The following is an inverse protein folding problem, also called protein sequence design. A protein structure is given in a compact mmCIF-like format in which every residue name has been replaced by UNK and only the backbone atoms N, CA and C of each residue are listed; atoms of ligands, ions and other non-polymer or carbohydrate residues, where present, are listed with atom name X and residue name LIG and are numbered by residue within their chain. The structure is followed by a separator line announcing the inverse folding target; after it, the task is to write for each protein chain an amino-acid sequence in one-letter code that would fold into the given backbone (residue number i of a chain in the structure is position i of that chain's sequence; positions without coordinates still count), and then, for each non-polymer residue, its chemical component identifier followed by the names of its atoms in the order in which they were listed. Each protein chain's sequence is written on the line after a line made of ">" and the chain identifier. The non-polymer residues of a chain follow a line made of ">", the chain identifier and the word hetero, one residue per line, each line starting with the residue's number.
data_IF_403415571335
#
_entry.id   IF_403415571335
#
_cell.length_a   1.000
_cell.length_b   1.000
_cell.length_c   1.000
_cell.angle_alpha   90.00
_cell.angle_beta   90.00
_cell.angle_gamma   90.00
#
_symmetry.space_group_name_H-M   'P 1'
#
loop_
_entity.id
_entity.type
_entity.pdbx_description
1 polymer ?
#
# COMPACT_ATOMS: atom_id res chain seq x y z
N UNK A 1 30.24 -38.88 26.66
CA UNK A 1 29.52 -37.99 26.25
C UNK A 1 29.79 -36.33 26.41
N UNK A 2 30.63 -35.60 25.97
CA UNK A 2 30.41 -34.39 26.21
C UNK A 2 29.29 -33.68 25.62
N UNK A 3 29.01 -33.08 26.27
CA UNK A 3 27.79 -31.62 26.23
C UNK A 3 27.77 -30.89 24.68
N UNK A 4 26.91 -31.35 23.86
CA UNK A 4 26.67 -30.70 23.12
C UNK A 4 26.15 -29.50 23.01
N UNK A 5 24.90 -30.10 24.00
CA UNK A 5 24.08 -28.57 24.44
C UNK A 5 24.42 -27.32 24.43
N UNK A 6 25.82 -27.07 25.53
CA UNK A 6 26.33 -25.42 25.66
C UNK A 6 26.57 -25.06 24.54
N UNK A 7 27.37 -25.46 23.66
CA UNK A 7 28.11 -24.54 22.79
C UNK A 7 26.86 -24.60 21.74
N UNK A 8 25.73 -25.27 21.18
CA UNK A 8 24.93 -24.63 20.41
C UNK A 8 24.27 -23.57 21.08
N UNK A 9 23.45 -23.14 22.34
CA UNK A 9 23.17 -22.11 22.71
C UNK A 9 24.36 -20.87 22.42
N UNK A 10 25.60 -21.56 22.82
CA UNK A 10 26.73 -20.00 22.90
C UNK A 10 26.80 -19.50 21.31
N UNK A 11 26.49 -20.21 20.50
CA UNK A 11 26.10 -19.76 18.78
C UNK A 11 24.86 -19.35 18.46
N UNK A 12 24.06 -20.17 19.28
CA UNK A 12 22.62 -19.18 18.54
C UNK A 12 22.39 -17.76 19.56
N UNK A 13 23.02 -17.75 20.26
CA UNK A 13 22.90 -16.26 21.20
C UNK A 13 23.76 -15.11 20.27
N UNK A 14 24.74 -15.47 20.00
CA UNK A 14 26.12 -14.67 18.85
C UNK A 14 25.33 -14.12 17.62
N UNK A 15 24.21 -15.15 17.80
CA UNK A 15 22.86 -14.43 16.01
C UNK A 15 22.12 -13.98 16.36
N UNK A 16 21.12 -14.81 17.65
CA UNK A 16 19.83 -14.46 17.86
C UNK A 16 19.80 -12.32 18.58
N UNK A 17 21.04 -12.51 19.15
CA UNK A 17 20.88 -11.38 20.13
C UNK A 17 21.41 -10.21 18.75
N UNK A 18 21.81 -10.11 18.08
CA UNK A 18 22.04 -8.86 17.11
C UNK A 18 20.84 -8.92 16.41
N UNK A 19 20.72 -10.49 15.85
CA UNK A 19 19.12 -10.35 15.01
C UNK A 19 17.91 -9.50 16.13
N UNK A 20 17.95 -9.84 17.09
CA UNK A 20 16.85 -8.43 17.92
C UNK A 20 17.20 -7.32 17.87
N UNK A 21 18.21 -7.24 18.50
CA UNK A 21 18.63 -5.73 18.09
C UNK A 21 18.61 -4.76 17.11
N UNK A 22 18.93 -5.52 16.13
CA UNK A 22 18.77 -4.45 14.42
C UNK A 22 17.70 -4.57 14.51
N UNK A 23 16.52 -5.87 15.09
CA UNK A 23 15.42 -5.74 14.50
C UNK A 23 14.25 -4.25 15.41
N UNK A 24 15.16 -4.45 16.82
CA UNK A 24 14.39 -3.22 17.38
C UNK A 24 15.28 -1.12 16.32
N UNK A 25 16.12 -2.14 16.24
CA UNK A 25 16.47 -0.56 15.73
C UNK A 25 15.82 -0.65 13.78
N UNK A 26 15.64 -1.42 13.58
CA UNK A 26 14.77 -1.26 12.33
C UNK A 26 13.04 -0.52 12.68
N UNK A 27 12.63 -1.07 14.00
CA UNK A 27 11.23 -0.72 14.01
C UNK A 27 11.47 0.71 14.70
N UNK A 28 12.60 1.25 15.89
CA UNK A 28 12.63 2.79 15.79
C UNK A 28 12.95 3.56 14.63
N UNK A 29 13.53 3.15 13.96
CA UNK A 29 13.56 3.69 12.50
C UNK A 29 12.65 4.28 11.99
N UNK A 30 12.19 2.91 11.64
CA UNK A 30 10.48 3.23 11.10
C UNK A 30 9.38 3.60 11.84
N UNK A 31 9.23 4.19 12.78
CA UNK A 31 8.73 4.82 13.84
C UNK A 31 9.03 6.50 13.65
N UNK A 32 10.37 7.06 13.35
CA UNK A 32 10.89 8.11 13.25
C UNK A 32 10.51 8.48 11.92
N UNK A 33 10.40 7.62 11.14
CA UNK A 33 10.35 8.00 9.71
C UNK A 33 8.75 8.52 9.27
N UNK A 34 8.10 7.18 10.35
CA UNK A 34 6.74 7.47 10.34
C UNK A 34 6.13 9.02 11.40
N UNK A 35 6.77 9.37 11.90
CA UNK A 35 6.25 10.96 12.87
C UNK A 35 6.69 12.03 11.65
N UNK A 36 7.49 11.59 10.84
CA UNK A 36 8.20 12.53 9.98
C UNK A 36 7.73 12.56 8.48
N UNK A 37 6.57 11.77 8.29
CA UNK A 37 5.99 11.83 6.50
C UNK A 37 4.99 12.96 6.99
N UNK A 38 5.51 13.38 5.54
CA UNK A 38 4.46 14.45 5.60
C UNK A 38 3.82 14.34 3.83
N UNK A 39 2.41 14.56 4.07
CA UNK A 39 1.57 14.21 3.12
C UNK A 39 1.76 15.38 1.67
N UNK A 40 2.01 14.98 0.55
CA UNK A 40 2.28 16.05 -0.51
C UNK A 40 0.60 15.85 -1.26
N UNK A 41 -0.11 17.36 -1.40
CA UNK A 41 -1.70 17.58 -1.39
C UNK A 41 -0.86 17.67 -3.08
N UNK A 42 -1.95 17.42 -3.77
CA UNK A 42 -1.48 17.60 -5.16
C UNK A 42 -0.90 17.02 -6.25
N UNK A 43 -0.25 16.05 -5.26
CA UNK A 43 0.93 15.03 -6.56
C UNK A 43 0.26 14.43 -7.81
N UNK A 44 -0.42 14.05 -7.51
CA UNK A 44 -1.49 12.94 -8.62
C UNK A 44 -1.91 14.15 -9.38
N UNK A 45 -2.10 15.70 -9.65
CA UNK A 45 -2.68 16.80 -10.67
C UNK A 45 -1.68 16.60 -11.54
N UNK A 46 -0.74 16.16 -11.41
CA UNK A 46 0.03 16.25 -12.87
C UNK A 46 0.20 15.00 -13.70
N UNK A 47 -0.25 15.79 -15.13
CA UNK A 47 -0.15 14.95 -16.02
C UNK A 47 0.34 13.46 -16.61
N UNK A 48 2.07 13.56 -16.00
CA UNK A 48 2.70 12.35 -16.12
C UNK A 48 1.92 11.48 -15.12
N UNK A 49 0.94 11.57 -14.19
CA UNK A 49 0.12 10.88 -13.61
C UNK A 49 -1.10 10.22 -13.92
N UNK A 50 -1.22 10.33 -15.32
CA UNK A 50 -2.76 10.10 -15.47
C UNK A 50 -3.01 8.87 -16.47
N UNK A 51 -1.85 8.21 -16.40
CA UNK A 51 -1.61 6.88 -16.42
C UNK A 51 -2.17 5.95 -15.79
N UNK A 52 -2.08 6.35 -14.48
CA UNK A 52 -2.35 5.52 -13.18
C UNK A 52 -4.14 5.77 -13.13
N UNK A 53 -4.66 6.19 -14.47
CA UNK A 53 -6.25 6.34 -14.17
C UNK A 53 -6.84 5.33 -15.50
N UNK A 54 -5.47 5.01 -15.99
CA UNK A 54 -6.68 4.07 -17.27
C UNK A 54 -7.01 2.66 -16.57
N UNK A 55 -6.79 2.10 -15.41
CA UNK A 55 -7.45 0.56 -14.95
C UNK A 55 -8.86 1.53 -15.65
N UNK A 56 -9.32 2.52 -14.66
CA UNK A 56 -11.19 2.87 -14.75
C UNK A 56 -11.35 3.59 -15.93
N UNK A 57 -10.87 4.07 -17.08
CA UNK A 57 -11.54 4.24 -17.97
C UNK A 57 -11.57 2.83 -18.83
N UNK A 58 -11.17 1.58 -18.59
CA UNK A 58 -11.08 0.43 -19.04
C UNK A 58 -12.17 -0.56 -18.34
N UNK A 59 -12.17 0.08 -16.54
CA UNK A 59 -13.59 -0.79 -15.84
C UNK A 59 -14.50 -0.01 -16.67
N UNK A 60 -14.66 1.65 -16.38
CA UNK A 60 -16.17 1.81 -16.75
C UNK A 60 -16.96 1.52 -18.35
N UNK A 61 -15.66 1.51 -19.36
CA UNK A 61 -16.13 0.71 -20.40
C UNK A 61 -16.63 -0.71 -20.22
N UNK A 62 -16.03 -1.20 -19.87
CA UNK A 62 -16.35 -3.33 -19.10
C UNK A 62 -17.64 -3.09 -18.21
N UNK A 63 -18.28 -2.38 -17.42
CA UNK A 63 -19.08 -1.65 -16.67
C UNK A 63 -20.30 -1.26 -17.75
N UNK A 64 -19.51 -0.57 -19.21
CA UNK A 64 -21.04 -0.03 -19.85
C UNK A 64 -21.27 -1.03 -21.14
N UNK A 65 -20.13 -2.26 -21.15
CA UNK A 65 -20.64 -3.92 -21.64
C UNK A 65 -19.78 -3.85 -22.79
N UNK A 66 -18.44 -3.45 -22.25
CA UNK A 66 -17.44 -3.45 -23.75
C UNK A 66 -17.38 -4.39 -23.13
N UNK A 67 -16.18 -5.73 -24.07
CA UNK A 67 -15.49 -6.87 -23.67
C UNK A 67 -14.06 -6.36 -23.01
N UNK A 68 -13.82 -6.86 -21.75
CA UNK A 68 -12.42 -6.29 -21.20
C UNK A 68 -10.94 -6.17 -22.41
N UNK A 69 -10.92 -7.29 -22.99
CA UNK A 69 -10.00 -7.11 -24.50
C UNK A 69 -9.79 -6.23 -25.06
N UNK A 70 -11.17 -5.87 -25.70
CA UNK A 70 -11.71 -5.01 -26.87
C UNK A 70 -11.28 -3.10 -25.78
N UNK A 71 -12.10 -3.13 -24.62
CA UNK A 71 -11.45 -1.75 -23.87
C UNK A 71 -10.09 -1.66 -23.70
N UNK A 72 -9.40 -2.70 -23.21
CA UNK A 72 -7.93 -2.61 -22.95
C UNK A 72 -7.52 -2.15 -24.26
N UNK A 73 -7.53 -2.32 -25.11
CA UNK A 73 -7.69 -1.62 -26.57
C UNK A 73 -7.27 -0.81 -27.18
N UNK A 74 -8.32 -0.43 -26.79
CA UNK A 74 -8.99 0.75 -27.38
C UNK A 74 -8.16 2.22 -26.33
N UNK A 75 -8.15 1.96 -24.82
CA UNK A 75 -7.70 2.74 -23.93
C UNK A 75 -5.81 2.85 -24.15
N UNK A 76 -5.35 1.62 -24.57
CA UNK A 76 -3.91 1.43 -24.81
C UNK A 76 -3.84 2.51 -26.40
N UNK A 77 -4.56 2.85 -27.13
CA UNK A 77 -4.35 3.04 -28.24
C UNK A 77 -4.74 4.17 -28.44
N UNK A 78 -5.49 4.92 -27.21
CA UNK A 78 -5.65 6.38 -27.17
C UNK A 78 -4.72 7.16 -26.35
N UNK A 79 -3.96 6.16 -25.50
CA UNK A 79 -2.70 6.74 -24.93
C UNK A 79 -1.95 6.76 -25.73
N UNK A 80 -1.26 6.16 -26.64
CA UNK A 80 -0.51 6.20 -28.18
C UNK A 80 -0.52 7.03 -29.01
N UNK A 81 -2.03 7.75 -29.06
CA UNK A 81 -2.27 8.65 -30.15
C UNK A 81 -2.28 10.01 -28.98
N UNK A 82 -2.38 10.17 -27.72
CA UNK A 82 -2.29 11.55 -27.37
C UNK A 82 -3.69 11.60 -26.83
N UNK A 83 -4.81 10.77 -27.05
CA UNK A 83 -5.90 10.84 -26.81
C UNK A 83 -6.50 11.04 -25.75
N UNK A 84 -5.78 10.31 -24.78
CA UNK A 84 -6.15 9.79 -23.84
C UNK A 84 -6.45 11.13 -22.75
N UNK A 85 -8.02 11.15 -22.17
CA UNK A 85 -8.50 11.79 -21.08
C UNK A 85 -8.78 10.79 -19.92
N UNK A 86 -8.00 11.32 -18.64
CA UNK A 86 -8.01 10.32 -17.54
C UNK A 86 -9.24 11.04 -16.83
N UNK A 87 -10.25 10.14 -16.35
CA UNK A 87 -11.45 9.89 -15.16
C UNK A 87 -10.28 10.33 -13.72
N UNK A 88 -10.47 11.07 -13.24
CA UNK A 88 -9.91 11.70 -12.08
C UNK A 88 -11.12 11.43 -11.09
N UNK A 89 -12.24 11.21 -11.11
CA UNK A 89 -13.42 11.08 -10.79
C UNK A 89 -13.65 9.80 -10.41
N UNK A 90 -12.82 9.32 -9.13
CA UNK A 90 -12.49 7.99 -8.42
C UNK A 90 -14.02 7.87 -7.61
N UNK A 91 -15.41 6.82 -7.66
CA UNK A 91 -16.19 6.44 -7.18
C UNK A 91 -15.81 5.37 -6.62
N UNK A 92 -14.96 4.73 -6.53
CA UNK A 92 -14.76 3.51 -5.60
C UNK A 92 -15.69 2.86 -4.52
N UNK A 93 -16.33 2.46 -4.33
CA UNK A 93 -17.55 1.48 -3.27
C UNK A 93 -16.59 0.32 -2.55
N UNK A 94 -15.62 -0.03 -3.07
CA UNK A 94 -14.58 -0.95 -2.21
C UNK A 94 -14.20 -0.54 -1.21
N UNK A 95 -14.01 -1.52 -0.36
CA UNK A 95 -13.14 -1.65 0.95
C UNK A 95 -11.68 -1.21 0.98
N UNK A 96 -11.34 -0.26 1.46
CA UNK A 96 -10.09 0.01 1.27
C UNK A 96 -9.18 0.06 -0.25
N UNK A 97 -10.21 0.37 -1.13
CA UNK A 97 -9.58 1.35 -2.78
C UNK A 97 -9.88 2.69 -2.06
N UNK A 98 -9.16 3.97 -2.96
CA UNK A 98 -8.86 5.05 -3.36
C UNK A 98 -9.76 5.83 -2.61
N UNK A 99 -11.54 5.96 -3.06
CA UNK A 99 -12.51 6.39 -2.48
C UNK A 99 -14.00 5.35 -1.09
N UNK A 100 -12.74 4.34 -0.99
CA UNK A 100 -13.31 4.06 0.86
C UNK A 100 -12.17 3.17 1.11
N UNK A 101 -11.53 4.32 2.20
CA UNK A 101 -10.22 4.00 2.96
C UNK A 101 -10.36 3.44 4.38
N UNK A 102 -12.03 3.52 4.39
CA UNK A 102 -12.39 2.64 5.58
C UNK A 102 -11.82 3.24 6.79
N UNK A 103 -11.25 4.72 7.08
CA UNK A 103 -11.12 5.52 8.10
C UNK A 103 -11.85 5.46 9.25
N UNK A 104 -13.13 5.58 9.26
CA UNK A 104 -14.15 5.58 10.85
C UNK A 104 -13.71 3.75 11.20
N UNK A 105 -13.92 2.80 10.22
CA UNK A 105 -13.81 1.36 10.91
C UNK A 105 -12.53 1.46 11.56
N UNK A 106 -11.22 2.13 10.95
CA UNK A 106 -9.96 1.68 11.17
C UNK A 106 -9.85 2.55 12.65
N UNK A 107 -10.11 3.86 12.69
CA UNK A 107 -10.49 4.75 13.65
C UNK A 107 -11.14 4.28 15.16
N UNK A 108 -12.41 3.34 14.26
CA UNK A 108 -13.01 2.43 15.88
C UNK A 108 -12.12 1.24 16.32
N UNK A 109 -11.55 0.74 15.80
CA UNK A 109 -10.22 -0.35 15.39
C UNK A 109 -9.46 0.18 16.43
N UNK A 110 -8.48 1.16 16.53
CA UNK A 110 -7.83 1.23 16.68
C UNK A 110 -8.37 2.28 18.29
N UNK A 111 -9.49 2.97 18.36
CA UNK A 111 -9.54 3.10 19.90
C UNK A 111 -10.63 1.97 20.84
N UNK A 112 -10.99 0.97 20.38
CA UNK A 112 -10.92 -0.46 21.24
C UNK A 112 -9.73 -1.17 21.58
N UNK A 113 -8.93 -1.07 20.84
CA UNK A 113 -7.56 -1.83 20.92
C UNK A 113 -6.75 -1.01 22.08
N UNK A 114 -7.03 0.41 22.21
CA UNK A 114 -5.93 1.34 23.51
C UNK A 114 -6.98 1.28 24.25
N UNK A 115 -8.37 1.09 24.61
CA UNK A 115 -9.12 1.20 25.58
C UNK A 115 -8.79 0.09 26.54
N UNK A 116 -8.17 -0.89 26.28
CA UNK A 116 -7.52 -2.31 26.61
C UNK A 116 -6.46 -1.86 27.40
N UNK A 117 -5.92 -1.44 26.90
CA UNK A 117 -4.15 -0.91 27.50
C UNK A 117 -4.13 0.21 28.43
N UNK A 118 -5.21 0.81 29.05
CA UNK A 118 -5.28 1.32 30.49
C UNK A 118 -5.84 0.43 31.38
#
# INVERSE_FOLDING_TARGET
>A
QPSGYHRDYQLLKDVLFPAITRLHSCLDLATYMLEHIEVRGGLLDKEKYDLLFTVEVVNAKVVAGVPFRDAYREVGAAVESGTYQPNRNLNHTHQGSLGNLCLPEIRQKWDRATINTN
#
